data_IF_709575445653
#
_entry.id   IF_709575445653
#
_cell.length_a   1.000
_cell.length_b   1.000
_cell.length_c   1.000
_cell.angle_alpha   90.00
_cell.angle_beta   90.00
_cell.angle_gamma   90.00
#
_symmetry.space_group_name_H-M   'P 1'
#
loop_
_entity.id
_entity.type
_entity.pdbx_description
1 polymer ?
#
# COMPACT_ATOMS: atom_id res chain seq x y z
N UNK A 1 -14.61 -37.86 -36.43
CA UNK A 1 -13.82 -36.65 -36.36
C UNK A 1 -14.54 -35.12 -36.33
N UNK A 2 -15.97 -35.53 -36.73
CA UNK A 2 -16.77 -34.36 -36.36
C UNK A 2 -16.93 -33.60 -34.98
N UNK A 3 -17.02 -34.28 -34.19
CA UNK A 3 -17.17 -33.63 -32.54
C UNK A 3 -16.21 -33.05 -32.41
N UNK A 4 -14.36 -33.21 -33.03
CA UNK A 4 -13.33 -32.42 -32.55
C UNK A 4 -13.66 -30.55 -32.88
N UNK A 5 -14.47 -30.31 -34.36
CA UNK A 5 -14.32 -29.56 -34.89
C UNK A 5 -15.19 -28.94 -34.06
N UNK A 6 -16.01 -29.27 -33.43
CA UNK A 6 -17.37 -28.53 -32.37
C UNK A 6 -17.12 -28.23 -31.17
N UNK A 7 -15.63 -28.72 -31.06
CA UNK A 7 -15.36 -28.25 -29.46
C UNK A 7 -14.31 -26.54 -30.02
N UNK A 8 -13.59 -26.75 -30.70
CA UNK A 8 -13.23 -25.86 -31.36
C UNK A 8 -13.23 -24.08 -30.76
N UNK A 9 -14.51 -23.90 -31.42
CA UNK A 9 -14.98 -22.35 -30.86
C UNK A 9 -15.53 -22.33 -28.95
N UNK A 10 -15.81 -23.48 -28.23
CA UNK A 10 -15.77 -23.14 -26.78
C UNK A 10 -14.14 -23.24 -26.50
N UNK A 11 -13.23 -23.92 -27.02
CA UNK A 11 -11.85 -23.94 -26.09
C UNK A 11 -11.32 -22.43 -26.28
N UNK A 12 -12.03 -21.93 -27.14
CA UNK A 12 -11.45 -20.52 -28.14
C UNK A 12 -12.06 -19.57 -26.71
N UNK A 13 -13.58 -19.88 -26.41
CA UNK A 13 -14.28 -18.71 -25.97
C UNK A 13 -14.28 -19.01 -24.36
N UNK A 14 -13.19 -19.94 -23.98
CA UNK A 14 -12.78 -20.59 -22.86
C UNK A 14 -11.70 -19.50 -22.67
N UNK A 15 -10.62 -19.90 -23.50
CA UNK A 15 -9.17 -18.90 -23.15
C UNK A 15 -9.54 -17.41 -23.55
N UNK A 16 -10.57 -16.89 -24.29
CA UNK A 16 -11.14 -15.47 -24.25
C UNK A 16 -11.40 -14.70 -22.56
N UNK A 17 -12.11 -16.30 -22.44
CA UNK A 17 -12.57 -15.51 -20.88
C UNK A 17 -12.08 -15.72 -20.18
N UNK A 18 -10.65 -16.54 -20.10
CA UNK A 18 -9.66 -16.43 -18.82
C UNK A 18 -8.57 -14.87 -18.96
N UNK A 19 -8.93 -14.67 -20.65
CA UNK A 19 -7.81 -13.46 -20.26
C UNK A 19 -8.06 -11.88 -19.43
N UNK A 20 -10.16 -11.67 -19.34
CA UNK A 20 -10.77 -11.20 -19.07
C UNK A 20 -10.70 -11.05 -17.35
N UNK A 21 -10.21 -12.36 -16.86
CA UNK A 21 -10.20 -12.55 -15.23
C UNK A 21 -8.77 -12.18 -14.74
N UNK A 22 -8.05 -12.04 -15.64
CA UNK A 22 -6.57 -11.26 -15.30
C UNK A 22 -6.70 -10.50 -14.00
N UNK A 23 -6.11 -11.07 -12.87
CA UNK A 23 -6.12 -9.81 -12.03
C UNK A 23 -5.01 -8.71 -12.42
N UNK A 24 -6.06 -8.26 -11.95
CA UNK A 24 -5.21 -6.22 -12.49
C UNK A 24 -4.24 -6.15 -11.39
N UNK A 25 -3.04 -6.22 -11.56
CA UNK A 25 -2.20 -6.36 -10.49
C UNK A 25 -1.93 -4.68 -10.73
N UNK A 26 -3.22 -4.07 -9.33
CA UNK A 26 -2.96 -2.48 -8.92
C UNK A 26 -0.97 -2.29 -8.49
N UNK A 27 -0.83 -1.20 -9.29
CA UNK A 27 0.62 -0.90 -8.96
C UNK A 27 0.54 -0.44 -7.67
N UNK A 28 1.25 -1.04 -6.35
CA UNK A 28 0.99 -0.35 -5.58
C UNK A 28 2.05 0.88 -5.97
N UNK A 29 1.21 2.30 -5.21
CA UNK A 29 1.73 3.82 -4.99
C UNK A 29 3.04 3.25 -3.57
N UNK A 30 4.06 3.80 -4.72
CA UNK A 30 5.41 3.56 -4.15
C UNK A 30 5.25 4.54 -2.80
N UNK A 31 5.42 4.54 -1.46
CA UNK A 31 5.14 6.01 -0.62
C UNK A 31 6.55 6.64 -0.66
N UNK A 32 6.29 8.06 -0.81
CA UNK A 32 7.60 8.65 -0.75
C UNK A 32 8.24 8.32 1.19
N UNK A 33 9.18 8.12 1.57
CA UNK A 33 9.48 7.84 2.85
C UNK A 33 10.78 8.94 3.18
N UNK A 34 10.27 9.62 4.54
CA UNK A 34 10.82 10.83 5.16
C UNK A 34 11.43 10.34 6.50
N UNK A 35 12.43 9.87 6.80
CA UNK A 35 13.12 9.97 7.93
C UNK A 35 13.88 10.99 8.47
N UNK A 36 13.17 11.35 9.81
CA UNK A 36 13.37 12.71 10.54
C UNK A 36 14.69 12.12 11.91
N UNK A 37 15.81 12.61 11.72
CA UNK A 37 16.44 11.86 13.27
C UNK A 37 16.75 13.16 13.98
N UNK A 38 16.94 13.30 14.75
CA UNK A 38 17.12 14.26 16.18
C UNK A 38 18.16 13.57 16.89
N UNK A 39 19.05 14.48 17.00
CA UNK A 39 20.42 13.82 17.84
C UNK A 39 20.28 14.17 19.26
N UNK A 40 20.55 13.45 20.54
CA UNK A 40 20.73 13.91 21.70
C UNK A 40 19.12 13.75 21.94
N UNK A 41 18.00 13.65 21.24
CA UNK A 41 16.58 13.93 21.95
C UNK A 41 15.92 12.85 22.66
N UNK A 42 15.89 13.14 24.19
CA UNK A 42 15.31 11.99 24.42
C UNK A 42 13.95 12.12 24.53
N UNK A 43 13.70 10.90 25.17
CA UNK A 43 11.66 9.94 24.87
C UNK A 43 11.10 10.86 25.64
N UNK A 44 11.50 11.81 26.75
CA UNK A 44 10.66 12.94 27.69
C UNK A 44 10.47 14.09 26.63
N UNK A 45 11.10 14.40 25.84
CA UNK A 45 11.45 15.44 25.49
C UNK A 45 9.98 16.15 24.77
N UNK A 46 9.69 15.24 24.03
CA UNK A 46 8.80 14.82 22.85
C UNK A 46 7.31 15.57 24.00
N UNK A 47 6.24 16.42 23.26
CA UNK A 47 4.92 16.54 23.95
C UNK A 47 3.97 15.64 24.13
N UNK A 48 3.89 14.69 23.33
CA UNK A 48 3.46 13.25 23.27
C UNK A 48 3.64 12.38 24.67
N UNK A 49 5.12 12.67 24.90
CA UNK A 49 5.40 12.01 26.09
C UNK A 49 4.87 12.42 27.38
N UNK A 50 4.22 13.68 27.59
CA UNK A 50 4.50 14.38 28.60
C UNK A 50 5.56 15.47 29.08
N UNK A 51 6.44 16.15 28.00
CA UNK A 51 7.26 16.90 27.67
C UNK A 51 6.36 18.57 28.72
N UNK A 52 6.98 18.78 29.60
CA UNK A 52 6.22 20.58 30.15
C UNK A 52 7.79 21.39 29.59
N UNK A 53 8.41 21.12 29.55
CA UNK A 53 9.47 21.84 29.16
C UNK A 53 9.78 22.63 27.78
N UNK A 54 9.00 20.76 26.50
CA UNK A 54 9.25 20.99 24.96
C UNK A 54 8.59 21.37 24.40
N UNK A 55 7.62 22.24 23.80
CA UNK A 55 6.59 22.13 22.72
C UNK A 55 7.32 21.77 21.10
N UNK A 56 6.28 20.32 21.03
CA UNK A 56 6.86 19.62 19.86
C UNK A 56 5.48 19.48 19.09
N UNK A 57 4.63 20.80 18.68
CA UNK A 57 3.36 20.86 18.00
C UNK A 57 3.34 19.72 16.62
N UNK A 58 4.51 19.73 15.78
CA UNK A 58 4.32 18.90 14.83
C UNK A 58 4.60 17.48 15.13
N UNK A 59 5.22 17.47 15.91
CA UNK A 59 5.71 16.30 16.11
C UNK A 59 4.13 15.37 16.89
N UNK A 60 3.80 16.37 17.72
CA UNK A 60 2.26 15.93 18.50
C UNK A 60 1.15 15.95 17.01
N UNK A 61 1.58 16.34 16.73
CA UNK A 61 0.36 16.54 15.42
C UNK A 61 0.69 15.07 14.25
N UNK A 62 1.57 14.94 13.95
CA UNK A 62 2.49 13.58 13.73
C UNK A 62 1.65 12.16 14.09
N UNK A 63 1.93 12.22 15.35
CA UNK A 63 1.66 11.28 16.28
C UNK A 63 0.18 10.57 16.50
N UNK A 64 -0.62 12.01 16.66
CA UNK A 64 -1.65 12.10 16.40
C UNK A 64 -2.92 11.39 15.32
N UNK A 65 -1.83 11.69 14.02
CA UNK A 65 -2.40 10.57 12.20
C UNK A 65 -1.76 9.82 12.11
N UNK A 66 -1.08 9.39 12.58
CA UNK A 66 -0.26 7.94 12.41
C UNK A 66 0.67 7.83 11.30
#
# INVERSE_FOLDING_TARGET
MKKILKLLPLSCAATLAFLFIAPSAALAERPNIIHIMADDMGWRDAGIYGSETFHTPNIDRLAEKG
#
